data_IF_630551650715
#
_entry.id   IF_630551650715
#
_cell.length_a   1.000
_cell.length_b   1.000
_cell.length_c   1.000
_cell.angle_alpha   90.00
_cell.angle_beta   90.00
_cell.angle_gamma   90.00
#
_symmetry.space_group_name_H-M   'P 1'
#
loop_
_entity.id
_entity.type
_entity.pdbx_description
1 polymer ?
#
# COMPACT_ATOMS: atom_id res chain seq x y z
N UNK A 1 10.60 5.17 -9.63
CA UNK A 1 9.77 4.98 -9.23
C UNK A 1 8.77 4.61 -10.33
N UNK A 2 7.57 4.00 -10.00
CA UNK A 2 6.61 3.62 -10.81
C UNK A 2 5.77 3.68 -10.45
N UNK A 3 4.58 4.19 -10.93
CA UNK A 3 2.89 4.40 -10.37
C UNK A 3 2.14 4.32 -11.32
N UNK A 4 0.51 3.81 -11.19
CA UNK A 4 -0.34 3.21 -12.30
C UNK A 4 -1.64 3.61 -11.42
N UNK A 5 -2.28 4.69 -12.12
CA UNK A 5 -3.55 4.91 -11.78
C UNK A 5 -4.68 5.14 -12.80
N UNK A 6 -5.64 4.30 -12.43
CA UNK A 6 -6.81 4.47 -13.20
C UNK A 6 -7.83 5.50 -12.64
N UNK A 7 -8.42 5.95 -13.31
CA UNK A 7 -9.56 7.07 -12.95
C UNK A 7 -10.54 7.18 -14.56
N UNK A 8 -11.85 7.47 -14.19
CA UNK A 8 -13.09 7.63 -14.96
C UNK A 8 -12.91 8.75 -15.32
N UNK A 9 -13.08 9.02 -16.71
CA UNK A 9 -12.86 10.36 -17.77
C UNK A 9 -14.34 11.05 -17.33
N UNK A 10 -14.91 12.30 -17.02
CA UNK A 10 -15.98 13.24 -16.63
C UNK A 10 -16.82 13.09 -17.93
N UNK A 11 -15.83 12.47 -19.18
CA UNK A 11 -16.35 13.44 -20.64
C UNK A 11 -16.98 12.11 -21.08
N UNK A 12 -17.18 11.10 -20.70
CA UNK A 12 -18.09 9.91 -21.33
C UNK A 12 -18.12 9.01 -20.21
N UNK A 13 -19.27 8.27 -20.00
CA UNK A 13 -19.34 7.15 -19.32
C UNK A 13 -18.53 5.43 -20.05
N UNK A 14 -17.99 4.67 -19.42
CA UNK A 14 -17.00 3.90 -20.04
C UNK A 14 -15.96 3.83 -19.78
N UNK A 15 -15.31 5.30 -20.36
CA UNK A 15 -14.47 5.95 -20.57
C UNK A 15 -13.34 5.81 -19.31
N UNK A 16 -12.39 5.67 -19.32
CA UNK A 16 -11.19 5.55 -18.25
C UNK A 16 -10.03 6.02 -18.83
N UNK A 17 -8.80 6.70 -17.92
CA UNK A 17 -7.87 6.99 -18.45
C UNK A 17 -6.91 6.21 -17.26
N UNK A 18 -6.45 5.29 -18.10
CA UNK A 18 -4.93 4.81 -17.45
C UNK A 18 -3.59 5.82 -17.09
N UNK A 19 -3.06 6.16 -16.25
CA UNK A 19 -1.71 7.09 -16.20
C UNK A 19 -1.03 6.46 -15.55
N UNK A 20 0.24 5.99 -16.23
CA UNK A 20 1.47 5.48 -15.92
C UNK A 20 2.88 6.19 -16.15
N UNK A 21 3.28 6.89 -14.28
CA UNK A 21 4.06 7.03 -14.74
C UNK A 21 5.75 6.13 -14.11
N UNK A 22 6.52 6.63 -14.96
CA UNK A 22 8.16 6.16 -14.51
C UNK A 22 9.38 7.49 -14.52
N UNK A 23 9.46 7.75 -13.05
CA UNK A 23 10.48 8.82 -12.65
C UNK A 23 9.45 10.07 -13.25
N UNK A 24 10.04 11.06 -13.87
CA UNK A 24 9.35 12.10 -14.89
C UNK A 24 8.91 11.87 -16.31
N UNK A 25 8.99 10.67 -16.65
CA UNK A 25 8.06 10.39 -17.84
C UNK A 25 6.99 9.77 -17.24
N UNK A 26 5.78 10.25 -18.38
CA UNK A 26 4.04 9.95 -18.06
C UNK A 26 3.45 9.52 -19.59
N UNK A 27 2.77 8.07 -19.46
CA UNK A 27 1.93 8.20 -20.72
C UNK A 27 0.64 7.72 -20.07
N UNK A 28 -0.40 7.92 -21.19
CA UNK A 28 -1.75 7.94 -20.84
C UNK A 28 -2.46 6.97 -21.39
N UNK A 29 -3.13 6.47 -21.41
CA UNK A 29 -4.11 5.63 -21.91
C UNK A 29 -5.44 5.90 -21.87
N UNK A 30 -6.34 6.59 -22.65
CA UNK A 30 -7.32 7.22 -22.86
C UNK A 30 -8.06 6.49 -23.79
N UNK A 31 -9.12 5.76 -23.29
CA UNK A 31 -9.86 4.53 -23.89
C UNK A 31 -11.07 4.47 -23.25
N UNK A 32 -11.44 4.14 -24.12
CA UNK A 32 -13.33 2.96 -23.99
C UNK A 32 -13.78 2.23 -25.10
N UNK A 33 -13.68 1.01 -24.74
CA UNK A 33 -14.08 -0.38 -25.18
C UNK A 33 -12.53 -0.42 -26.36
N UNK A 34 -12.96 -0.41 -27.46
CA UNK A 34 -11.63 -1.07 -28.20
C UNK A 34 -10.83 0.06 -28.67
N UNK A 35 -11.40 1.10 -27.87
CA UNK A 35 -10.59 2.57 -28.80
C UNK A 35 -9.74 3.15 -27.94
N UNK A 36 -8.42 3.75 -28.04
CA UNK A 36 -7.31 3.97 -26.57
C UNK A 36 -6.55 4.77 -27.59
N UNK A 37 -6.54 6.07 -27.18
CA UNK A 37 -5.42 7.36 -27.00
C UNK A 37 -4.80 6.97 -26.04
N UNK A 38 -2.94 7.19 -27.04
CA UNK A 38 -1.84 7.20 -25.97
C UNK A 38 -1.37 8.48 -26.14
N UNK A 39 -0.97 9.40 -25.31
CA UNK A 39 -0.57 10.71 -24.82
C UNK A 39 1.02 10.06 -24.40
N UNK A 40 2.09 10.99 -24.28
CA UNK A 40 3.39 10.47 -23.84
C UNK A 40 3.63 12.11 -23.31
N UNK A 41 4.52 12.04 -21.79
CA UNK A 41 4.65 13.54 -21.78
C UNK A 41 5.88 13.35 -20.65
N UNK A 42 6.13 14.46 -20.59
CA UNK A 42 7.53 14.81 -19.31
C UNK A 42 6.84 15.68 -17.80
N UNK A 43 6.75 14.88 -16.50
CA UNK A 43 6.73 15.72 -15.61
C UNK A 43 5.02 16.43 -15.41
N UNK A 44 4.75 14.90 -16.30
CA UNK A 44 2.68 15.29 -16.07
C UNK A 44 2.42 16.27 -17.44
N UNK A 45 3.31 16.56 -18.32
CA UNK A 45 3.10 17.07 -19.22
C UNK A 45 3.00 16.87 -20.28
N UNK A 46 1.45 16.92 -21.44
CA UNK A 46 2.16 16.32 -22.50
C UNK A 46 3.00 17.01 -23.26
N UNK A 47 3.53 16.45 -24.55
CA UNK A 47 4.01 16.59 -25.57
C UNK A 47 3.31 16.62 -26.57
N UNK A 48 3.21 18.03 -27.53
CA UNK A 48 2.46 18.23 -28.57
C UNK A 48 3.12 16.65 -29.61
N UNK A 49 2.36 16.06 -30.73
CA UNK A 49 3.02 15.47 -31.30
C UNK A 49 3.44 13.97 -31.04
N UNK A 50 2.87 13.60 -29.64
CA UNK A 50 3.94 12.18 -28.88
C UNK A 50 2.36 11.52 -28.57
N UNK A 51 1.54 11.87 -29.44
CA UNK A 51 0.18 11.25 -29.38
C UNK A 51 -0.16 10.28 -30.46
N UNK A 52 -0.89 9.31 -29.77
CA UNK A 52 -0.95 8.06 -31.32
C UNK A 52 -2.54 7.45 -30.40
N UNK A 53 -3.54 6.89 -31.70
CA UNK A 53 -4.74 6.13 -31.42
C UNK A 53 -4.27 4.45 -31.95
N UNK A 54 -5.24 3.67 -31.43
CA UNK A 54 -5.08 2.22 -31.04
C UNK A 54 -6.20 1.67 -31.38
N UNK A 55 -6.26 0.83 -31.77
CA UNK A 55 -8.02 -0.12 -32.06
C UNK A 55 -7.56 -0.87 -31.31
N UNK A 56 -7.44 -0.92 -29.77
CA UNK A 56 -6.71 -1.93 -28.54
C UNK A 56 -7.83 -1.02 -26.96
N UNK A 57 -8.00 -2.22 -26.20
CA UNK A 57 -8.24 -1.75 -25.26
C UNK A 57 -7.42 -1.30 -24.34
N UNK A 58 -7.07 -0.50 -23.60
CA UNK A 58 -6.42 0.10 -22.89
C UNK A 58 -6.32 -0.72 -21.58
N UNK A 59 -6.39 -1.58 -21.06
CA UNK A 59 -6.09 -2.82 -20.05
C UNK A 59 -4.76 -3.49 -20.86
N UNK A 60 -5.13 -3.80 -22.24
CA UNK A 60 -4.47 -4.26 -23.08
C UNK A 60 -3.29 -3.87 -23.57
N UNK A 61 -3.08 -2.58 -23.66
CA UNK A 61 -1.91 -1.53 -24.43
C UNK A 61 -1.27 -1.13 -23.31
N UNK A 62 -1.59 -0.81 -21.83
CA UNK A 62 -0.64 -0.92 -20.77
C UNK A 62 0.19 -1.85 -20.40
N UNK A 63 -0.84 -3.47 -20.61
CA UNK A 63 0.00 -4.41 -20.12
C UNK A 63 1.65 -4.48 -21.61
N UNK A 64 1.18 -4.36 -23.09
CA UNK A 64 2.38 -4.47 -24.02
C UNK A 64 3.54 -3.27 -23.61
N UNK A 65 2.72 -2.42 -22.86
CA UNK A 65 3.78 -1.17 -22.41
C UNK A 65 4.77 -1.26 -21.42
N UNK A 66 4.37 -2.25 -20.36
CA UNK A 66 4.98 -2.55 -18.94
C UNK A 66 5.76 -4.18 -19.52
N UNK A 67 5.32 -5.03 -20.59
CA UNK A 67 6.18 -5.41 -20.65
C UNK A 67 7.29 -5.23 -21.33
N UNK A 68 7.43 -4.41 -22.46
CA UNK A 68 8.72 -3.47 -22.85
C UNK A 68 10.08 -3.28 -21.95
N UNK A 69 9.35 -2.93 -20.76
CA UNK A 69 9.97 -2.37 -19.36
C UNK A 69 10.89 -3.78 -18.96
N UNK A 70 10.19 -5.04 -18.85
CA UNK A 70 10.75 -6.08 -17.92
C UNK A 70 11.83 -6.54 -19.05
N UNK A 71 13.31 -6.80 -17.68
CA UNK A 71 13.98 -7.53 -18.10
C UNK A 71 14.45 -8.46 -17.27
N UNK A 72 14.70 -9.73 -17.54
CA UNK A 72 14.63 -11.05 -17.37
C UNK A 72 13.08 -11.38 -16.56
N UNK A 73 12.00 -10.86 -17.06
CA UNK A 73 11.04 -11.32 -16.69
C UNK A 73 10.81 -10.30 -15.87
N UNK A 74 11.55 -9.50 -15.38
CA UNK A 74 11.11 -8.19 -13.97
C UNK A 74 11.13 -6.83 -14.16
N UNK A 75 10.21 -6.41 -13.90
CA UNK A 75 9.57 -4.74 -13.99
C UNK A 75 10.73 -4.33 -12.84
N UNK A 76 11.98 -3.69 -12.89
CA UNK A 76 12.62 -2.86 -11.73
C UNK A 76 12.01 -1.94 -10.96
N UNK A 77 11.65 -1.56 -10.62
CA UNK A 77 11.48 -0.15 -8.96
C UNK A 77 11.50 -0.05 -7.58
N UNK A 78 12.05 1.26 -7.43
CA UNK A 78 11.99 0.96 -5.84
C UNK A 78 11.21 1.24 -5.08
N UNK A 79 10.13 1.85 -5.81
CA UNK A 79 8.67 2.13 -5.49
C UNK A 79 8.02 1.57 -6.45
N UNK A 80 6.72 0.72 -6.19
CA UNK A 80 5.59 0.43 -6.71
C UNK A 80 4.07 0.92 -6.55
N UNK A 81 3.95 2.10 -6.86
CA UNK A 81 2.13 2.47 -6.15
C UNK A 81 0.87 2.42 -7.59
N UNK A 82 -0.11 1.76 -7.11
CA UNK A 82 -1.02 1.20 -7.62
C UNK A 82 -1.95 2.35 -6.81
N UNK A 83 -2.84 2.78 -7.77
CA UNK A 83 -4.02 3.74 -7.60
C UNK A 83 -5.45 3.36 -8.13
N UNK A 84 -6.76 3.11 -7.79
CA UNK A 84 -7.72 2.83 -8.41
C UNK A 84 -8.14 2.01 -9.55
N UNK A 85 -7.33 1.05 -9.35
CA UNK A 85 -6.95 -0.17 -10.27
C UNK A 85 -8.36 -0.83 -10.69
N UNK A 86 -8.78 -1.02 -11.57
CA UNK A 86 -9.78 -1.81 -12.38
C UNK A 86 -9.53 -3.24 -13.03
N UNK A 87 -8.60 -3.98 -13.03
CA UNK A 87 -7.92 -4.52 -14.05
C UNK A 87 -7.37 -5.34 -13.24
N UNK A 88 -7.36 -7.03 -13.31
CA UNK A 88 -6.19 -8.05 -12.93
C UNK A 88 -5.09 -7.49 -13.39
N UNK A 89 -3.74 -8.15 -13.19
CA UNK A 89 -2.57 -7.57 -13.52
C UNK A 89 -2.20 -9.14 -14.64
N UNK A 90 -1.48 -8.64 -15.51
CA UNK A 90 -1.13 -10.02 -16.61
C UNK A 90 -0.29 -11.05 -15.69
N UNK A 91 -0.59 -12.27 -15.89
CA UNK A 91 0.34 -13.27 -15.25
C UNK A 91 1.88 -13.15 -15.32
N UNK A 92 2.23 -12.79 -16.50
CA UNK A 92 3.87 -12.56 -16.92
C UNK A 92 4.22 -11.40 -15.89
N UNK A 93 3.54 -10.65 -15.32
CA UNK A 93 4.50 -9.45 -14.71
C UNK A 93 4.91 -9.61 -13.45
N UNK A 94 6.09 -9.32 -12.96
CA UNK A 94 6.98 -9.07 -11.66
C UNK A 94 7.47 -8.27 -11.30
N UNK A 95 6.72 -7.40 -11.06
CA UNK A 95 7.51 -6.45 -9.95
C UNK A 95 8.66 -6.82 -8.81
N UNK A 96 9.99 -6.33 -9.50
CA UNK A 96 10.87 -6.17 -8.27
C UNK A 96 11.14 -5.15 -7.97
N UNK A 97 10.63 -5.05 -6.29
CA UNK A 97 10.78 -3.90 -5.57
C UNK A 97 10.80 -3.53 -4.21
N UNK A 98 11.58 -2.51 -3.45
CA UNK A 98 11.22 -2.32 -2.12
C UNK A 98 10.26 -1.60 -1.64
N UNK A 99 9.28 -1.09 -1.98
CA UNK A 99 8.22 -0.44 -1.61
C UNK A 99 6.82 -0.85 -2.78
N UNK A 100 5.83 -1.00 -2.10
CA UNK A 100 4.93 -1.61 -2.84
C UNK A 100 3.41 -1.33 -2.17
N UNK A 101 2.99 -0.35 -2.68
CA UNK A 101 1.35 0.10 -2.40
C UNK A 101 -0.03 -0.22 -2.99
N UNK A 102 -1.01 -0.25 -2.79
CA UNK A 102 -1.91 -0.62 -2.93
C UNK A 102 -3.21 0.11 -2.57
N UNK A 103 -3.71 1.02 -3.33
CA UNK A 103 -4.36 1.96 -2.82
C UNK A 103 -5.82 1.66 -3.96
N UNK A 104 -7.10 1.71 -3.36
CA UNK A 104 -8.40 2.02 -3.71
C UNK A 104 -8.43 0.74 -4.96
N UNK A 105 -7.81 -0.60 -4.72
CA UNK A 105 -8.02 -1.30 -5.46
C UNK A 105 -9.33 -2.23 -5.71
N UNK A 106 -10.00 -2.13 -7.08
CA UNK A 106 -11.63 -2.51 -6.56
C UNK A 106 -11.62 -3.77 -7.53
N UNK A 107 -12.56 -4.47 -7.26
CA UNK A 107 -13.09 -5.79 -8.07
C UNK A 107 -12.09 -6.70 -7.26
N UNK A 108 -11.72 -7.10 -6.29
CA UNK A 108 -10.71 -7.69 -5.59
C UNK A 108 -10.00 -7.82 -6.15
N UNK A 109 -9.08 -7.35 -7.44
CA UNK A 109 -7.87 -7.29 -7.89
C UNK A 109 -6.38 -7.43 -6.90
N UNK A 110 -7.06 -6.66 -5.41
CA UNK A 110 -5.52 -6.23 -4.28
C UNK A 110 -4.99 -7.46 -4.33
N UNK A 111 -5.33 -9.10 -4.31
CA UNK A 111 -4.38 -10.03 -4.34
C UNK A 111 -3.77 -10.58 -5.35
N UNK A 112 -4.16 -10.47 -6.49
CA UNK A 112 -3.33 -10.53 -7.80
C UNK A 112 -2.62 -9.70 -8.07
N UNK A 113 -2.54 -8.56 -7.54
CA UNK A 113 -1.97 -7.30 -7.80
C UNK A 113 -0.65 -7.97 -6.64
N UNK A 114 -0.77 -8.31 -5.32
CA UNK A 114 0.04 -8.87 -4.19
C UNK A 114 1.13 -9.56 -4.63
N UNK A 115 0.33 -10.71 -5.44
CA UNK A 115 1.30 -11.62 -5.96
C UNK A 115 1.98 -11.23 -6.76
N UNK A 116 2.34 -10.09 -7.83
CA UNK A 116 2.94 -9.86 -8.38
C UNK A 116 4.49 -8.82 -8.34
N UNK A 117 4.07 -8.79 -6.99
CA UNK A 117 5.39 -8.17 -5.96
C UNK A 117 6.24 -9.07 -5.60
N UNK A 118 7.80 -8.56 -5.75
CA UNK A 118 8.80 -9.55 -5.65
C UNK A 118 9.81 -8.76 -5.44
N UNK A 119 10.39 -8.66 -3.58
CA UNK A 119 11.00 -8.11 -2.96
C UNK A 119 12.71 -8.06 -2.90
N UNK A 120 12.95 -6.68 -3.05
CA UNK A 120 14.13 -6.46 -3.70
C UNK A 120 15.26 -7.09 -2.48
N UNK A 121 16.23 -8.19 -2.73
CA UNK A 121 17.22 -8.53 -1.49
C UNK A 121 16.37 -9.19 -0.81
N UNK A 122 15.24 -9.85 -0.70
CA UNK A 122 14.09 -11.27 0.23
C UNK A 122 13.57 -10.56 1.35
N UNK A 123 13.95 -8.52 1.07
CA UNK A 123 12.25 -7.90 2.10
C UNK A 123 11.86 -7.02 1.71
N UNK A 124 11.00 -6.81 1.72
CA UNK A 124 10.45 -5.40 1.58
C UNK A 124 10.28 -4.13 2.60
N UNK A 125 10.75 -2.72 2.29
CA UNK A 125 10.91 -1.91 3.33
C UNK A 125 9.18 -1.76 3.72
N UNK A 126 8.28 -1.50 2.76
CA UNK A 126 6.93 -0.70 2.80
C UNK A 126 5.75 -1.65 2.10
N UNK A 127 4.95 -2.63 2.93
CA UNK A 127 4.12 -2.52 2.40
C UNK A 127 2.76 -1.82 2.53
N UNK A 128 2.06 -1.19 1.99
CA UNK A 128 0.74 -0.21 2.21
C UNK A 128 -0.41 -0.97 1.33
N UNK A 129 -1.32 -0.94 1.87
CA UNK A 129 -2.56 -1.74 1.36
C UNK A 129 -3.63 -0.81 2.10
N UNK A 130 -4.29 -0.09 0.81
CA UNK A 130 -6.01 0.26 1.66
C UNK A 130 -7.02 0.42 0.62
N UNK A 131 -7.33 -0.98 0.42
CA UNK A 131 -7.85 -1.27 -0.38
C UNK A 131 -8.98 -2.58 0.02
N UNK A 132 -10.13 -2.65 -0.39
CA UNK A 132 -10.69 -3.82 0.32
C UNK A 132 -10.63 -5.13 -0.77
N UNK A 133 -10.67 -6.64 0.16
CA UNK A 133 -10.86 -7.29 -0.69
C UNK A 133 -10.25 -8.69 -0.09
N UNK A 134 -10.23 -9.92 -0.25
CA UNK A 134 -10.23 -10.98 0.51
C UNK A 134 -9.04 -11.02 1.27
N UNK A 135 -9.53 -10.65 2.74
CA UNK A 135 -8.49 -10.65 3.81
C UNK A 135 -7.56 -11.93 4.32
N UNK A 136 -8.46 -12.97 3.80
CA UNK A 136 -7.40 -14.51 4.24
C UNK A 136 -6.59 -14.79 3.48
N UNK A 137 -6.44 -14.29 2.44
CA UNK A 137 -5.62 -14.20 1.10
C UNK A 137 -4.26 -12.92 1.84
N UNK A 138 -4.68 -11.94 1.73
CA UNK A 138 -3.93 -10.67 1.88
C UNK A 138 -3.12 -11.17 3.41
N UNK A 139 -3.79 -11.70 4.57
CA UNK A 139 -3.19 -12.35 5.71
C UNK A 139 -2.32 -13.39 4.97
N UNK A 140 -2.34 -14.29 4.59
CA UNK A 140 -1.74 -15.46 4.26
C UNK A 140 -0.53 -15.02 3.50
N UNK A 141 -0.18 -13.94 2.91
CA UNK A 141 0.66 -13.46 1.73
C UNK A 141 1.41 -12.55 2.75
N UNK A 142 0.91 -11.86 3.38
CA UNK A 142 1.78 -11.20 4.38
C UNK A 142 2.51 -11.56 5.48
N UNK A 143 1.98 -12.67 5.51
CA UNK A 143 2.46 -13.43 6.54
C UNK A 143 3.72 -13.91 6.23
N UNK A 144 3.77 -14.40 4.90
CA UNK A 144 5.10 -15.13 3.82
C UNK A 144 6.01 -13.66 3.70
N UNK A 145 5.92 -12.60 3.75
CA UNK A 145 6.73 -11.67 3.66
C UNK A 145 7.53 -10.90 4.36
N UNK A 146 8.61 -10.90 4.28
CA UNK A 146 9.57 -10.11 5.43
C UNK A 146 9.18 -8.69 5.26
N UNK A 147 8.82 -7.53 6.35
CA UNK A 147 8.16 -6.52 6.01
C UNK A 147 8.90 -5.42 7.13
N UNK A 148 10.02 -4.88 6.98
CA UNK A 148 10.94 -4.30 7.78
C UNK A 148 11.07 -3.00 7.91
N UNK A 149 9.98 -1.71 7.71
CA UNK A 149 9.75 -0.41 8.05
C UNK A 149 8.34 -0.08 8.41
N UNK A 150 7.29 -0.12 7.39
CA UNK A 150 5.89 -0.19 7.58
C UNK A 150 5.43 -0.89 7.16
N UNK A 151 4.26 -1.60 7.22
CA UNK A 151 3.03 -2.24 7.40
C UNK A 151 1.79 -1.77 7.43
N UNK A 152 1.34 -1.09 6.96
CA UNK A 152 0.15 -0.41 6.67
C UNK A 152 -0.95 -1.29 5.98
N UNK A 153 -1.89 -1.84 6.78
CA UNK A 153 -3.41 -2.31 5.83
C UNK A 153 -4.64 -1.81 6.35
N UNK A 154 -5.39 -1.03 5.87
CA UNK A 154 -6.46 -0.56 5.85
C UNK A 154 -7.61 -2.15 5.74
N UNK A 155 -7.55 -2.84 6.32
CA UNK A 155 -8.28 -4.00 6.11
C UNK A 155 -8.33 -4.90 7.13
N UNK A 156 -9.37 -5.50 7.22
CA UNK A 156 -9.05 -6.34 9.09
C UNK A 156 -8.78 -7.78 8.24
N UNK A 157 -7.50 -8.00 8.97
CA UNK A 157 -6.22 -9.18 9.14
C UNK A 157 -6.69 -10.39 9.78
N UNK A 158 -5.92 -11.47 9.87
CA UNK A 158 -5.89 -12.53 10.60
C UNK A 158 -5.18 -13.06 11.20
N UNK A 159 -4.24 -11.91 11.64
CA UNK A 159 -3.34 -12.13 12.68
C UNK A 159 -3.46 -12.15 13.90
N UNK A 160 -2.48 -13.51 14.65
CA UNK A 160 -3.02 -13.16 16.15
C UNK A 160 -1.92 -12.95 16.53
N UNK A 161 -1.59 -13.27 17.94
CA UNK A 161 -0.41 -12.95 18.95
C UNK A 161 0.82 -13.07 18.76
N UNK A 162 1.03 -14.26 18.22
CA UNK A 162 2.41 -14.93 17.40
C UNK A 162 2.58 -14.00 16.05
N UNK A 163 1.85 -14.20 15.38
CA UNK A 163 1.95 -13.08 13.90
C UNK A 163 2.38 -11.50 14.13
N UNK A 164 1.72 -11.07 15.39
CA UNK A 164 2.29 -9.80 15.81
C UNK A 164 3.44 -9.57 16.55
N UNK A 165 4.09 -10.93 17.07
CA UNK A 165 5.40 -10.64 17.50
C UNK A 165 6.37 -10.75 16.17
N UNK A 166 6.06 -11.39 15.12
CA UNK A 166 6.93 -11.82 13.96
C UNK A 166 6.93 -10.78 13.02
N UNK A 167 6.41 -9.24 13.39
CA UNK A 167 6.07 -7.92 12.59
C UNK A 167 7.43 -6.82 12.94
N UNK A 168 8.20 -7.17 11.99
CA UNK A 168 9.72 -6.19 12.15
C UNK A 168 9.20 -4.60 11.82
N UNK A 169 8.68 -4.02 11.25
CA UNK A 169 8.38 -3.32 10.98
C UNK A 169 7.67 -2.19 12.17
N UNK A 170 7.73 -1.41 12.20
CA UNK A 170 7.52 -0.55 13.72
C UNK A 170 6.30 0.60 13.19
N UNK A 171 6.32 1.07 12.01
CA UNK A 171 5.18 1.67 11.37
C UNK A 171 4.13 1.18 10.74
N UNK A 172 3.08 1.29 11.43
CA UNK A 172 1.96 0.12 12.08
C UNK A 172 0.89 0.70 11.69
N UNK A 173 -0.22 0.44 10.48
CA UNK A 173 -1.64 0.42 10.57
C UNK A 173 -1.69 -1.00 10.36
N UNK A 174 -3.08 -1.63 11.21
CA UNK A 174 -3.33 -2.95 11.61
C UNK A 174 -4.81 -3.18 12.31
N UNK A 175 -5.21 -3.82 11.23
CA UNK A 175 -7.08 -4.15 12.73
C UNK A 175 -6.89 -6.34 12.35
N UNK A 176 -7.04 -6.60 13.66
CA UNK A 176 -7.31 -8.35 13.56
C UNK A 176 -8.52 -8.18 14.95
N UNK A 177 -9.10 -9.28 14.66
CA UNK A 177 -10.10 -10.28 15.54
C UNK A 177 -9.58 -11.19 16.34
N UNK A 178 -8.35 -11.28 16.02
CA UNK A 178 -7.91 -12.86 16.52
C UNK A 178 -6.47 -11.93 17.62
N UNK A 179 -6.26 -10.99 17.74
CA UNK A 179 -5.80 -10.21 18.38
C UNK A 179 -6.15 -9.67 20.03
N UNK A 180 -5.39 -10.75 20.99
CA UNK A 180 -5.59 -10.20 22.66
C UNK A 180 -5.10 -8.80 22.51
N UNK A 181 -5.79 -8.39 23.89
CA UNK A 181 -5.17 -7.46 24.69
C UNK A 181 -3.93 -7.52 25.18
N UNK A 182 -3.10 -8.96 25.59
CA UNK A 182 -2.16 -8.59 25.91
C UNK A 182 -0.59 -9.00 24.90
N UNK A 183 -1.64 -9.57 23.36
CA UNK A 183 -0.84 -9.48 22.50
C UNK A 183 -0.36 -7.73 21.93
N UNK A 184 -1.89 -6.91 21.81
CA UNK A 184 -1.71 -5.68 21.88
C UNK A 184 -0.55 -4.66 23.00
N UNK A 185 -0.80 -5.60 23.91
CA UNK A 185 0.26 -4.49 25.34
C UNK A 185 1.40 -4.97 24.49
N UNK A 186 2.20 -5.96 24.29
CA UNK A 186 2.97 -6.19 23.77
C UNK A 186 3.73 -6.08 22.45
N UNK A 187 2.94 -5.99 21.69
CA UNK A 187 3.00 -4.93 20.49
C UNK A 187 3.58 -3.48 21.02
N UNK A 188 2.51 -2.83 21.13
CA UNK A 188 2.69 -1.56 21.95
C UNK A 188 4.31 -1.58 22.86
N UNK A 189 4.90 -2.14 23.70
CA UNK A 189 6.19 -2.48 24.77
C UNK A 189 7.14 -2.21 23.45
N UNK A 190 7.01 -3.47 22.50
CA UNK A 190 7.68 -3.39 21.23
C UNK A 190 8.20 -2.10 20.38
N UNK A 191 6.92 -1.26 19.85
CA UNK A 191 7.44 -0.34 19.29
C UNK A 191 7.65 1.07 20.17
N UNK A 192 7.17 1.50 21.33
CA UNK A 192 7.86 2.01 22.66
C UNK A 192 9.62 1.92 22.35
N UNK A 193 9.96 0.51 22.34
CA UNK A 193 11.51 0.32 22.40
C UNK A 193 12.58 0.74 20.79
N UNK A 194 11.86 0.11 19.96
CA UNK A 194 12.39 -0.15 18.80
C UNK A 194 12.14 0.96 17.94
N UNK A 195 10.65 1.61 18.12
CA UNK A 195 10.12 2.77 17.11
C UNK A 195 10.65 4.10 17.03
N UNK A 196 11.14 4.83 16.01
CA UNK A 196 11.46 6.21 15.68
C UNK A 196 10.58 7.07 15.88
N UNK A 197 11.09 8.37 16.15
CA UNK A 197 10.01 10.03 16.63
C UNK A 197 9.00 9.70 15.28
N UNK A 198 9.42 9.33 14.24
CA UNK A 198 8.47 9.33 12.85
C UNK A 198 7.42 8.23 12.76
N UNK A 199 7.94 6.82 13.22
CA UNK A 199 6.68 5.41 13.19
C UNK A 199 5.86 5.84 14.08
N UNK A 200 4.73 5.38 13.33
CA UNK A 200 2.87 5.37 14.18
C UNK A 200 2.76 3.69 14.42
N UNK A 201 2.43 3.76 15.87
CA UNK A 201 1.21 2.06 15.82
C UNK A 201 0.11 2.75 15.55
N UNK A 202 -0.92 2.27 14.98
CA UNK A 202 -2.41 1.92 14.88
C UNK A 202 -2.72 0.80 14.42
N UNK A 203 -3.86 0.13 15.91
CA UNK A 203 -4.30 -1.42 15.78
C UNK A 203 -5.42 -0.68 16.14
N UNK A 204 -6.65 -1.89 15.73
CA UNK A 204 -7.94 -2.16 15.87
C UNK A 204 -7.82 -3.69 16.44
N UNK A 205 -8.23 -3.79 17.33
CA UNK A 205 -8.29 -5.11 17.82
C UNK A 205 -9.73 -5.31 19.09
N UNK A 206 -10.15 -6.66 19.25
CA UNK A 206 -11.65 -6.62 20.26
C UNK A 206 -11.02 -6.59 21.86
N UNK A 207 -12.04 -5.87 22.11
CA UNK A 207 -11.66 -6.09 24.08
C UNK A 207 -12.57 -6.00 24.64
N UNK A 208 -13.23 -6.70 25.62
CA UNK A 208 -14.02 -6.98 26.43
C UNK A 208 -14.66 -5.23 27.45
N UNK A 209 -16.39 -5.24 27.44
CA UNK A 209 -17.15 -3.91 28.08
C UNK A 209 -16.04 -3.05 29.02
N UNK A 210 -15.52 -3.82 29.91
CA UNK A 210 -14.93 -3.27 30.68
C UNK A 210 -13.43 -2.79 30.55
N UNK A 211 -12.77 -3.08 29.76
CA UNK A 211 -11.47 -2.80 28.96
C UNK A 211 -11.27 -1.33 29.39
N UNK A 212 -9.85 -0.75 29.89
CA UNK A 212 -9.43 0.61 30.02
C UNK A 212 -8.12 0.32 29.55
N UNK A 213 -7.83 0.78 28.73
CA UNK A 213 -6.72 1.04 27.70
C UNK A 213 -5.34 1.51 28.67
N UNK A 214 -5.30 2.70 29.42
CA UNK A 214 -4.79 3.41 29.65
C UNK A 214 -4.27 2.51 31.58
N UNK A 215 -4.84 2.02 31.83
CA UNK A 215 -4.69 1.00 33.01
C UNK A 215 -4.02 -0.56 32.55
N UNK A 216 -4.66 -1.10 31.39
CA UNK A 216 -4.17 -2.29 30.66
C UNK A 216 -3.71 -2.51 30.04
N UNK A 217 -3.02 -1.67 28.87
CA UNK A 217 -2.12 -1.27 27.80
C UNK A 217 -0.84 -1.02 28.00
N UNK A 218 -1.07 0.39 28.78
CA UNK A 218 0.28 1.55 29.27
C UNK A 218 0.86 0.79 29.91
N UNK A 219 2.34 0.70 29.75
CA UNK A 219 3.19 -0.25 30.31
C UNK A 219 3.51 1.24 31.92
N UNK A 220 2.98 0.40 33.45
CA UNK A 220 2.99 1.27 34.43
C UNK A 220 4.44 2.23 34.83
N UNK A 221 5.59 1.37 34.28
CA UNK A 221 6.99 2.31 34.29
C UNK A 221 7.75 3.42 33.52
N UNK A 222 6.18 3.49 31.89
CA UNK A 222 6.38 4.42 30.71
C UNK A 222 6.21 5.95 31.63
N UNK A 223 7.10 6.32 31.71
CA UNK A 223 7.73 8.01 31.80
C UNK A 223 6.97 8.73 30.41
N UNK A 224 5.61 9.27 30.43
CA UNK A 224 5.28 9.84 29.31
C UNK A 224 5.63 11.89 29.92
N UNK A 225 6.44 12.15 29.29
CA UNK A 225 6.47 13.64 29.18
C UNK A 225 5.91 14.22 28.16
N UNK A 226 4.98 14.46 28.52
CA UNK A 226 4.19 15.75 27.84
C UNK A 226 4.68 17.00 27.20
N UNK A 227 5.10 17.17 26.11
CA UNK A 227 5.75 17.87 24.89
C UNK A 227 4.83 19.24 25.50
N UNK A 228 5.51 20.47 26.03
CA UNK A 228 4.56 21.76 26.39
C UNK A 228 4.19 21.78 24.81
N UNK A 229 2.35 22.25 24.36
CA UNK A 229 1.96 23.29 23.37
C UNK A 229 2.64 24.13 23.37
N UNK A 230 3.11 25.41 22.11
CA UNK A 230 3.56 26.17 22.19
C UNK A 230 2.48 27.75 22.62
N UNK A 231 1.56 26.90 23.18
CA UNK A 231 0.34 28.01 24.42
C UNK A 231 -0.43 26.98 25.17
N UNK A 232 0.10 25.77 26.34
CA UNK A 232 0.29 25.65 27.29
C UNK A 232 0.87 27.01 28.52
N UNK A 233 0.02 27.67 28.83
CA UNK A 233 0.58 28.19 29.69
C UNK A 233 0.86 27.54 31.35
N UNK A 234 2.28 27.84 31.36
CA UNK A 234 2.33 26.79 33.08
C UNK A 234 1.14 27.15 33.98
N UNK A 235 0.81 25.80 34.32
CA UNK A 235 -0.18 25.61 35.11
C UNK A 235 0.14 24.35 36.13
N UNK A 236 0.96 24.63 37.33
CA UNK A 236 1.14 23.79 37.95
C UNK A 236 0.00 22.66 38.78
N UNK A 237 1.09 21.45 38.40
CA UNK A 237 0.85 20.12 38.70
C UNK A 237 1.52 19.11 38.90
#
# INVERSE_FOLDING_TARGET
MLKIYEFASDMSEGKTIIRLDIDTFTVWFIGKENLTRIDRGWNGQIIEGFSEIKQKNRHDLIGDYLQRFSHKGFIKSDTVELEGIEFAPSSTWKFKCTNAKLLNIVNNNNVAWLRNFVPFGEKFKVIEIRSWGDSEEVTELLLKMRITKTLKVDQELKFDDKDLEGIEAMDCLLSSSNVTAEGAKKRLETFLKNGNKTDKLEMCFPVPANFDARTQLIPKDLIVKKLKKDNEQDGEF
#
